data_IF_223117119965
#
_entry.id   IF_223117119965
#
_cell.length_a   1.000
_cell.length_b   1.000
_cell.length_c   1.000
_cell.angle_alpha   90.00
_cell.angle_beta   90.00
_cell.angle_gamma   90.00
#
_symmetry.space_group_name_H-M   'P 1'
#
loop_
_entity.id
_entity.type
_entity.pdbx_description
1 polymer ?
#
# COMPACT_ATOMS: atom_id res chain seq x y z
N UNK A 1 7.68 -2.65 -5.52
CA UNK A 1 8.61 -2.04 -4.55
C UNK A 1 8.68 -2.91 -3.43
N UNK A 2 10.03 -2.70 -2.76
CA UNK A 2 10.63 -3.80 -2.05
C UNK A 2 9.91 -2.98 -0.33
N UNK A 3 9.51 -3.80 0.26
CA UNK A 3 8.81 -3.60 1.82
C UNK A 3 8.83 -2.55 2.70
N UNK A 4 10.24 -2.24 3.09
CA UNK A 4 11.04 -1.16 3.54
C UNK A 4 10.88 -0.15 2.84
N UNK A 5 11.18 0.29 1.67
CA UNK A 5 11.14 1.67 0.43
C UNK A 5 9.35 1.80 0.70
N UNK A 6 8.51 0.94 0.35
CA UNK A 6 7.49 1.44 0.67
C UNK A 6 6.49 1.84 1.77
N UNK A 7 7.18 0.70 2.95
CA UNK A 7 6.55 0.95 4.47
C UNK A 7 6.82 2.37 4.66
N UNK A 8 8.13 2.58 4.08
CA UNK A 8 8.87 4.05 4.94
C UNK A 8 8.31 5.11 3.94
N UNK A 9 7.24 5.06 2.69
CA UNK A 9 6.62 6.28 1.93
C UNK A 9 5.80 6.33 2.61
N UNK A 10 4.99 5.29 2.85
CA UNK A 10 3.19 5.40 3.36
C UNK A 10 3.49 5.91 4.62
N UNK A 11 4.80 5.79 5.81
CA UNK A 11 4.92 5.98 7.39
C UNK A 11 4.73 7.49 6.96
N UNK A 12 5.99 8.57 5.60
CA UNK A 12 5.39 9.63 5.99
C UNK A 12 3.98 10.34 5.69
N UNK A 13 3.41 9.76 4.64
CA UNK A 13 2.12 10.03 4.27
C UNK A 13 0.65 10.06 5.43
N UNK A 14 1.07 8.79 6.07
CA UNK A 14 0.04 8.41 6.98
C UNK A 14 0.56 9.40 8.33
N UNK A 15 1.70 10.10 8.16
CA UNK A 15 2.41 11.36 9.49
C UNK A 15 1.72 12.41 9.08
N UNK A 16 1.77 12.74 7.84
CA UNK A 16 0.91 13.95 6.83
C UNK A 16 -0.21 14.22 7.37
N UNK A 17 -1.14 13.05 7.02
CA UNK A 17 -2.64 12.66 7.40
C UNK A 17 -2.81 12.72 9.21
N UNK A 18 -2.08 12.45 9.79
CA UNK A 18 -2.47 12.64 11.26
C UNK A 18 -1.96 14.06 11.63
N UNK A 19 -1.22 14.84 10.87
CA UNK A 19 -0.70 16.42 11.06
C UNK A 19 -2.09 17.05 10.89
N UNK A 20 -2.56 16.76 9.97
CA UNK A 20 -4.22 17.52 9.04
C UNK A 20 -5.30 16.73 9.93
N UNK A 21 -5.10 15.64 10.02
CA UNK A 21 -6.76 14.99 10.70
C UNK A 21 -6.91 14.56 12.37
N UNK A 22 -5.60 15.18 13.05
CA UNK A 22 -5.71 14.31 13.84
C UNK A 22 -4.99 13.11 14.58
N UNK A 23 -4.32 12.96 15.52
CA UNK A 23 -3.26 11.94 15.87
C UNK A 23 -4.07 10.41 15.87
N UNK A 24 -5.30 10.06 16.13
CA UNK A 24 -6.33 8.76 15.75
C UNK A 24 -6.60 8.52 14.62
N UNK A 25 -6.68 9.56 13.39
CA UNK A 25 -6.62 9.53 12.23
C UNK A 25 -5.67 8.41 11.17
N UNK A 26 -6.42 7.00 10.62
CA UNK A 26 -5.12 6.08 10.42
C UNK A 26 -4.24 5.47 11.25
N UNK A 27 -5.07 4.57 12.54
CA UNK A 27 -4.19 4.40 13.64
C UNK A 27 -3.28 2.82 13.37
N UNK A 28 -3.31 2.42 12.35
CA UNK A 28 -2.84 1.03 12.03
C UNK A 28 -0.99 1.59 11.53
N UNK A 29 0.15 0.91 11.24
CA UNK A 29 1.58 1.44 10.73
C UNK A 29 1.10 0.83 9.63
N UNK A 30 2.01 1.66 8.78
CA UNK A 30 2.37 1.76 7.15
C UNK A 30 2.44 -0.16 7.31
N UNK A 31 3.33 -0.69 7.08
CA UNK A 31 2.93 -2.53 7.23
C UNK A 31 1.65 -3.19 7.43
N UNK A 32 1.39 -2.74 8.78
CA UNK A 32 -0.19 -3.47 8.99
C UNK A 32 -1.03 -3.26 7.97
N UNK A 33 -1.06 -2.00 7.36
CA UNK A 33 -1.73 -1.27 6.03
C UNK A 33 -1.56 -2.11 4.64
N UNK A 34 -0.21 -2.27 4.61
CA UNK A 34 0.39 -2.83 3.56
C UNK A 34 -0.14 -4.74 3.26
N UNK A 35 0.30 -4.97 4.50
CA UNK A 35 -0.22 -6.49 4.87
C UNK A 35 -2.44 -6.73 4.93
N UNK A 36 -3.05 -5.51 5.15
CA UNK A 36 -4.21 -5.35 5.21
C UNK A 36 -4.91 -5.42 3.55
N UNK A 37 -3.97 -4.61 2.78
CA UNK A 37 -4.24 -4.43 1.52
C UNK A 37 -3.88 -5.70 0.36
N UNK A 38 -2.94 -5.95 0.66
CA UNK A 38 -2.47 -7.60 0.36
C UNK A 38 -3.51 -9.00 0.75
N UNK A 39 -4.18 -8.81 1.65
CA UNK A 39 -4.92 -9.71 2.28
C UNK A 39 -5.67 -10.05 0.94
N UNK A 40 -6.03 -11.55 0.72
CA UNK A 40 -7.41 -12.29 -0.03
C UNK A 40 -8.55 -11.35 0.44
N UNK A 41 -8.85 -10.57 1.46
CA UNK A 41 -10.28 -9.67 1.28
C UNK A 41 -10.05 -8.54 0.88
N UNK A 42 -9.14 -7.52 0.64
CA UNK A 42 -9.10 -6.70 0.34
C UNK A 42 -8.66 -6.75 -1.30
N UNK A 43 -7.14 -7.94 -1.74
CA UNK A 43 -7.06 -8.01 -3.01
C UNK A 43 -6.36 -7.01 -3.43
N UNK A 44 -6.35 -5.62 -2.72
CA UNK A 44 -5.77 -4.74 -3.74
C UNK A 44 -4.33 -4.68 -4.39
N UNK A 45 -3.19 -4.96 -3.23
CA UNK A 45 -2.02 -5.41 -3.33
C UNK A 45 -1.51 -7.13 -3.49
N UNK A 46 -0.50 -6.83 -4.29
CA UNK A 46 0.46 -8.21 -4.25
C UNK A 46 1.39 -8.51 -3.79
N UNK A 47 1.54 -9.41 -2.54
CA UNK A 47 2.55 -9.66 -1.84
C UNK A 47 3.76 -10.80 -3.01
N UNK A 48 4.97 -10.56 -3.37
CA UNK A 48 5.89 -10.80 -4.40
C UNK A 48 7.04 -10.92 -3.72
N UNK A 49 7.61 -12.40 -3.59
CA UNK A 49 8.73 -13.17 -3.08
C UNK A 49 9.52 -12.97 -4.60
N UNK A 50 10.46 -12.49 -4.46
CA UNK A 50 11.48 -12.30 -6.11
C UNK A 50 12.52 -12.90 -5.25
N UNK A 51 13.94 -13.77 -6.32
CA UNK A 51 14.93 -14.43 -6.11
C UNK A 51 15.63 -13.86 -5.62
N UNK A 52 16.48 -13.56 -4.66
CA UNK A 52 17.68 -12.92 -4.66
C UNK A 52 17.32 -11.89 -3.59
N UNK A 53 16.31 -11.16 -3.23
CA UNK A 53 15.39 -10.53 -2.22
C UNK A 53 15.54 -11.05 -0.73
N UNK A 54 16.04 -10.39 0.22
CA UNK A 54 15.90 -10.76 1.64
C UNK A 54 14.45 -9.84 1.96
N UNK A 55 14.02 -9.29 1.07
CA UNK A 55 12.49 -8.74 2.05
C UNK A 55 11.26 -8.91 0.91
N UNK A 56 10.09 -9.16 1.31
CA UNK A 56 8.95 -9.19 0.10
C UNK A 56 8.74 -7.87 -1.04
N UNK A 57 8.21 -8.14 -2.19
CA UNK A 57 8.02 -7.01 -2.95
C UNK A 57 6.36 -6.57 -2.85
N UNK A 58 5.87 -5.61 -2.75
CA UNK A 58 4.44 -5.33 -2.92
C UNK A 58 4.05 -4.57 -4.12
N UNK A 59 3.17 -4.85 -5.17
CA UNK A 59 2.78 -3.84 -6.31
C UNK A 59 1.07 -4.20 -6.11
N UNK A 60 0.92 -3.41 -7.70
CA UNK A 60 -0.86 -3.67 -7.65
C UNK A 60 -1.14 -4.76 -8.26
N UNK A 61 -2.29 -5.28 -7.67
CA UNK A 61 -3.06 -6.18 -8.41
C UNK A 61 -3.75 -5.79 -9.33
N UNK A 62 -3.76 -6.98 -10.67
CA UNK A 62 -4.56 -6.50 -11.89
C UNK A 62 -5.94 -5.78 -12.16
N UNK A 63 -6.49 -6.38 -10.48
CA UNK A 63 -8.05 -5.65 -10.78
C UNK A 63 -7.80 -4.26 -10.34
N UNK A 64 -7.04 -3.77 -9.14
CA UNK A 64 -6.72 -2.94 -9.20
C UNK A 64 -5.97 -1.54 -10.07
N UNK A 65 -5.05 -2.31 -10.89
CA UNK A 65 -4.22 -1.48 -12.02
C UNK A 65 -5.96 -1.25 -12.93
N UNK A 66 -6.53 -2.01 -13.21
CA UNK A 66 -7.80 -2.27 -13.98
C UNK A 66 -8.60 -1.12 -13.79
N UNK A 67 -8.87 -0.76 -12.28
CA UNK A 67 -9.92 0.04 -11.91
C UNK A 67 -9.02 1.58 -11.79
N UNK A 68 -7.79 1.75 -11.55
CA UNK A 68 -7.35 3.17 -11.57
C UNK A 68 -7.16 3.82 -13.16
N UNK A 69 -6.64 2.46 -14.52
CA UNK A 69 -6.84 2.91 -15.63
C UNK A 69 -8.49 3.13 -15.95
N UNK A 70 -9.16 2.72 -15.37
CA UNK A 70 -10.24 3.25 -15.50
C UNK A 70 -11.38 4.78 -14.90
N UNK A 71 -10.96 4.76 -13.64
CA UNK A 71 -11.07 6.05 -13.03
C UNK A 71 -10.32 6.79 -14.11
N UNK A 72 -8.75 6.76 -14.56
CA UNK A 72 -8.60 7.85 -16.03
C UNK A 72 -9.08 8.47 -16.80
N UNK A 73 -10.52 7.59 -16.74
CA UNK A 73 -11.29 7.71 -18.09
C UNK A 73 -12.47 8.75 -18.12
N UNK A 74 -12.08 9.05 -16.61
CA UNK A 74 -13.61 9.43 -16.32
C UNK A 74 -13.12 11.32 -15.93
N UNK A 75 -12.26 11.23 -16.35
CA UNK A 75 -11.88 13.06 -16.35
C UNK A 75 -11.82 13.74 -17.80
#
# INVERSE_FOLDING_TARGET
MAQADLAESLEDELFALRESLGSDAFPKSALEYLNDWASTEKGWLRKCYVQGSDEPHFDLSPPTEKAIIWLATLT
#
